data_IF_115617439347
#
_entry.id   IF_115617439347
#
_cell.length_a   1.000
_cell.length_b   1.000
_cell.length_c   1.000
_cell.angle_alpha   90.00
_cell.angle_beta   90.00
_cell.angle_gamma   90.00
#
_symmetry.space_group_name_H-M   'P 1'
#
loop_
_entity.id
_entity.type
_entity.pdbx_description
1 polymer ?
#
# COMPACT_ATOMS: atom_id res chain seq x y z
N UNK A 1 -18.92 17.06 -43.64
CA UNK A 1 -18.11 16.32 -43.16
C UNK A 1 -18.08 16.85 -41.85
N UNK A 2 -18.26 16.32 -41.10
CA UNK A 2 -18.65 16.15 -39.39
C UNK A 2 -17.54 15.48 -39.17
N UNK A 3 -16.75 16.94 -37.90
CA UNK A 3 -15.40 16.61 -37.36
C UNK A 3 -16.34 15.66 -35.67
N UNK A 4 -16.38 14.43 -35.48
CA UNK A 4 -16.12 13.42 -34.42
C UNK A 4 -15.29 14.34 -33.99
N UNK A 5 -15.19 15.17 -32.73
CA UNK A 5 -14.07 15.43 -31.99
C UNK A 5 -14.88 14.39 -30.78
N UNK A 6 -14.54 13.32 -31.11
CA UNK A 6 -14.09 12.19 -29.58
C UNK A 6 -13.38 13.26 -28.37
N UNK A 7 -13.79 14.13 -27.71
CA UNK A 7 -13.70 14.30 -26.40
C UNK A 7 -13.46 12.75 -25.84
N UNK A 8 -12.25 11.97 -26.30
CA UNK A 8 -11.64 10.98 -25.21
C UNK A 8 -11.28 11.92 -23.81
N UNK A 9 -12.24 11.58 -23.13
CA UNK A 9 -12.41 11.70 -21.45
C UNK A 9 -11.25 11.07 -21.12
N UNK A 10 -9.71 11.42 -21.34
CA UNK A 10 -9.12 10.95 -20.61
C UNK A 10 -9.66 11.04 -18.88
N UNK A 11 -9.93 10.40 -18.53
CA UNK A 11 -10.61 10.09 -16.99
C UNK A 11 -9.38 9.92 -16.16
N UNK A 12 -8.65 10.90 -15.51
CA UNK A 12 -7.66 10.62 -15.21
C UNK A 12 -7.71 9.69 -14.29
N UNK A 13 -7.47 8.36 -14.27
CA UNK A 13 -7.97 7.21 -13.64
C UNK A 13 -7.59 8.24 -12.01
N UNK A 14 -8.74 8.31 -10.99
CA UNK A 14 -8.72 8.39 -9.70
C UNK A 14 -7.42 8.10 -9.22
N UNK A 15 -6.54 8.38 -8.38
CA UNK A 15 -5.30 7.92 -8.11
C UNK A 15 -5.84 7.02 -6.89
N UNK A 16 -7.11 6.76 -6.36
CA UNK A 16 -7.75 5.97 -5.31
C UNK A 16 -6.48 4.68 -5.33
N UNK A 17 -6.00 3.71 -5.50
CA UNK A 17 -5.53 3.33 -5.59
C UNK A 17 -4.15 2.95 -4.96
N UNK A 18 -3.57 4.40 -5.19
CA UNK A 18 -2.48 4.50 -3.87
C UNK A 18 -2.86 4.23 -2.74
N UNK A 19 -3.84 5.02 -1.94
CA UNK A 19 -4.09 4.49 -0.53
C UNK A 19 -4.03 3.18 -0.64
N UNK A 20 -4.32 2.36 -1.22
CA UNK A 20 -4.76 0.85 -0.90
C UNK A 20 -2.70 0.32 -0.98
N UNK A 21 -2.14 1.19 -1.58
CA UNK A 21 -0.82 0.57 -1.28
C UNK A 21 -0.05 1.23 -0.21
N UNK A 22 -0.61 2.45 0.52
CA UNK A 22 -0.21 3.04 1.49
C UNK A 22 -0.33 1.99 2.94
N UNK A 23 -1.30 1.25 2.67
CA UNK A 23 -1.66 0.45 3.87
C UNK A 23 -1.30 -0.79 4.55
N UNK A 24 0.06 -0.89 3.42
CA UNK A 24 1.33 -2.13 3.70
C UNK A 24 2.08 -2.15 5.09
N UNK A 25 2.16 -0.98 5.74
CA UNK A 25 2.74 -1.29 7.29
C UNK A 25 1.24 -2.00 7.90
N UNK A 26 -0.01 -1.62 8.05
CA UNK A 26 -0.86 -2.07 8.73
C UNK A 26 -0.92 -3.77 9.08
N UNK A 27 -0.56 -4.64 7.62
CA UNK A 27 -0.52 -5.88 7.26
C UNK A 27 0.35 -6.26 8.93
N UNK A 28 1.66 -5.94 8.43
CA UNK A 28 2.37 -6.18 9.85
C UNK A 28 2.39 -6.10 10.66
N UNK A 29 1.85 -4.65 11.54
CA UNK A 29 1.22 -4.04 12.61
C UNK A 29 0.63 -4.93 13.23
N UNK A 30 -0.51 -5.58 12.44
CA UNK A 30 -1.61 -6.14 13.12
C UNK A 30 -1.40 -7.59 13.06
N UNK A 31 -0.48 -8.04 12.30
CA UNK A 31 -0.02 -9.89 13.00
C UNK A 31 1.04 -9.27 14.19
N UNK A 32 1.80 -8.45 14.00
CA UNK A 32 2.67 -8.33 15.67
C UNK A 32 1.92 -8.10 17.01
N UNK A 33 -0.06 -7.44 16.57
CA UNK A 33 -0.43 -7.05 17.57
C UNK A 33 -1.41 -8.49 17.73
N UNK A 34 -1.57 -9.56 16.68
CA UNK A 34 -2.01 -10.91 16.99
C UNK A 34 -0.89 -11.63 17.41
N UNK A 35 0.33 -11.82 17.46
CA UNK A 35 1.59 -12.45 18.30
C UNK A 35 1.53 -12.27 19.51
N UNK A 36 1.45 -10.86 19.91
CA UNK A 36 1.22 -10.57 21.24
C UNK A 36 0.25 -10.62 21.89
N UNK A 37 -1.08 -10.65 21.35
CA UNK A 37 -1.87 -11.58 22.06
C UNK A 37 -2.01 -13.03 22.25
N UNK A 38 -1.06 -13.32 21.65
CA UNK A 38 -1.41 -14.92 21.56
C UNK A 38 -0.32 -15.28 22.91
N UNK A 39 0.91 -14.02 22.88
CA UNK A 39 1.77 -14.45 23.62
C UNK A 39 0.87 -13.90 24.92
N UNK A 40 0.27 -13.04 25.12
CA UNK A 40 -0.22 -12.51 26.27
C UNK A 40 -1.67 -13.65 26.95
N UNK A 41 -2.17 -14.24 26.04
CA UNK A 41 -3.29 -15.31 25.98
C UNK A 41 -2.58 -16.43 27.08
N UNK A 42 -1.83 -17.15 26.29
CA UNK A 42 -0.94 -17.84 26.86
C UNK A 42 -0.36 -18.30 28.53
N UNK A 43 0.43 -17.03 28.65
CA UNK A 43 0.71 -15.99 29.74
C UNK A 43 -0.50 -16.09 31.02
N UNK A 44 -1.23 -15.61 30.10
CA UNK A 44 -2.67 -15.30 31.73
C UNK A 44 -3.40 -16.47 32.03
N UNK A 45 -3.23 -17.40 30.84
CA UNK A 45 -3.70 -19.32 31.08
C UNK A 45 -3.28 -19.82 32.19
N UNK A 46 -1.46 -19.39 32.01
CA UNK A 46 -0.77 -20.00 33.13
C UNK A 46 -1.24 -18.93 34.78
N UNK A 47 -1.63 -18.13 34.85
CA UNK A 47 -1.70 -17.24 35.95
C UNK A 47 -3.11 -17.41 36.16
N UNK A 48 -3.72 -17.99 35.72
CA UNK A 48 -5.48 -18.50 36.02
C UNK A 48 -6.31 -16.96 35.80
N UNK A 49 -5.98 -16.42 34.80
CA UNK A 49 -6.55 -14.85 34.96
C UNK A 49 -7.64 -14.48 33.49
N UNK A 50 -8.87 -14.99 33.64
CA UNK A 50 -9.82 -15.25 32.70
C UNK A 50 -9.88 -13.91 32.09
N UNK A 51 -10.31 -12.74 32.49
CA UNK A 51 -10.60 -11.53 31.93
C UNK A 51 -9.31 -10.69 31.24
N UNK A 52 -7.95 -11.27 31.52
CA UNK A 52 -7.06 -11.12 30.92
C UNK A 52 -6.64 -11.97 29.03
N UNK A 53 -6.88 -13.44 29.87
CA UNK A 53 -6.87 -14.31 28.75
C UNK A 53 -8.19 -14.06 27.50
N UNK A 54 -9.35 -13.90 27.98
CA UNK A 54 -10.83 -13.36 27.18
C UNK A 54 -9.64 -12.47 26.41
N UNK A 55 -9.57 -11.35 26.96
CA UNK A 55 -9.14 -9.74 25.65
C UNK A 55 -8.11 -10.18 25.50
N UNK A 56 -7.50 -10.84 25.69
CA UNK A 56 -6.21 -11.16 24.90
C UNK A 56 -6.37 -12.15 23.65
N UNK A 57 -7.23 -13.19 23.65
CA UNK A 57 -7.98 -13.74 22.88
C UNK A 57 -8.72 -12.90 22.02
N UNK A 58 -9.73 -12.44 21.90
CA UNK A 58 -10.20 -11.41 21.17
C UNK A 58 -9.36 -10.32 20.30
N UNK A 59 -8.37 -9.21 20.97
CA UNK A 59 -7.12 -9.15 20.15
C UNK A 59 -6.14 -9.78 19.38
N UNK A 60 -5.89 -10.94 19.31
CA UNK A 60 -5.38 -12.14 18.53
C UNK A 60 -6.15 -12.29 17.44
N UNK A 61 -7.41 -12.80 17.35
CA UNK A 61 -8.07 -13.16 16.65
C UNK A 61 -8.26 -11.92 14.81
N UNK A 62 -8.88 -11.00 16.28
CA UNK A 62 -9.54 -9.54 15.63
C UNK A 62 -8.05 -8.95 14.61
N UNK A 63 -7.03 -8.98 15.58
CA UNK A 63 -5.43 -8.50 14.89
C UNK A 63 -5.01 -9.23 13.71
N UNK A 64 -4.96 -10.85 14.07
CA UNK A 64 -5.26 -11.77 12.91
C UNK A 64 -6.18 -11.58 11.67
N UNK A 65 -6.91 -11.25 11.55
CA UNK A 65 -7.85 -11.20 10.43
C UNK A 65 -8.03 -9.50 9.98
N UNK A 66 -7.41 -8.27 10.63
CA UNK A 66 -7.12 -7.14 10.21
C UNK A 66 -5.88 -7.71 9.38
N UNK A 67 -4.73 -8.41 9.39
CA UNK A 67 -3.56 -8.49 8.49
C UNK A 67 -3.81 -8.71 7.38
N UNK A 68 -4.71 -9.99 7.89
CA UNK A 68 -4.98 -10.58 6.10
C UNK A 68 -5.72 -9.58 5.31
N UNK A 69 -6.70 -9.03 6.19
CA UNK A 69 -7.09 -7.94 5.43
C UNK A 69 -6.22 -6.90 4.70
N UNK A 70 -5.98 -5.84 5.17
CA UNK A 70 -4.89 -5.05 4.92
C UNK A 70 -3.84 -5.74 4.00
N UNK A 71 -2.90 -6.75 3.88
CA UNK A 71 -2.46 -7.62 3.09
C UNK A 71 -3.01 -7.82 1.89
N UNK A 72 -4.85 -8.51 1.68
CA UNK A 72 -5.10 -8.85 0.59
C UNK A 72 -4.98 -7.27 -0.32
N UNK A 73 -5.82 -5.83 0.59
CA UNK A 73 -5.85 -4.50 0.33
C UNK A 73 -4.43 -4.01 -0.74
N UNK A 74 -3.56 -4.51 0.24
CA UNK A 74 -2.49 -4.07 -0.29
C UNK A 74 -1.99 -5.00 -1.84
N UNK A 75 -1.64 -5.93 -2.05
CA UNK A 75 -1.67 -6.88 -3.10
C UNK A 75 -2.84 -6.92 -4.13
N UNK A 76 -3.58 -6.03 -3.83
CA UNK A 76 -4.63 -5.45 -4.92
C UNK A 76 -4.06 -4.47 -5.40
N UNK A 77 -3.96 -3.64 -4.21
CA UNK A 77 -3.75 -2.07 -4.77
C UNK A 77 -2.72 -2.06 -5.45
N UNK A 78 -1.42 -2.52 -4.94
CA UNK A 78 -0.04 -2.55 -5.61
C UNK A 78 -0.44 -3.02 -7.26
N UNK A 79 -1.09 -4.67 -7.52
CA UNK A 79 -1.42 -4.86 -8.79
C UNK A 79 -2.14 -3.86 -9.70
N UNK A 80 -2.83 -2.97 -9.25
CA UNK A 80 -3.67 -2.14 -9.82
C UNK A 80 -3.03 -1.09 -10.28
N UNK A 81 -2.15 -0.40 -8.99
CA UNK A 81 -1.25 1.06 -9.48
C UNK A 81 -0.49 0.60 -10.00
N UNK A 82 0.27 -0.45 -10.41
CA UNK A 82 1.33 -0.80 -11.42
C UNK A 82 0.30 -0.85 -12.68
N UNK A 83 -0.42 -1.83 -13.21
CA UNK A 83 -0.85 -1.75 -14.35
C UNK A 83 -1.39 -0.68 -14.59
N UNK A 84 -2.27 0.61 -13.90
CA UNK A 84 -2.69 1.75 -14.47
C UNK A 84 -1.14 2.37 -14.94
N UNK A 85 -0.08 2.28 -14.18
CA UNK A 85 1.18 2.85 -14.82
C UNK A 85 2.00 2.01 -15.50
N UNK A 86 1.60 1.66 -16.25
CA UNK A 86 2.13 0.59 -17.00
C UNK A 86 2.86 1.79 -18.68
N UNK A 87 2.03 2.60 -18.81
CA UNK A 87 2.45 3.27 -20.08
C UNK A 87 2.32 4.65 -19.35
N UNK A 88 3.63 4.89 -18.27
CA UNK A 88 3.37 6.16 -17.72
C UNK A 88 5.20 7.03 -17.74
N UNK A 89 4.64 7.54 -19.02
CA UNK A 89 6.40 7.75 -19.65
C UNK A 89 7.24 8.22 -18.90
N UNK A 90 7.43 8.75 -17.61
CA UNK A 90 8.16 8.76 -16.48
C UNK A 90 8.51 7.42 -15.79
N UNK A 91 7.71 6.61 -15.48
CA UNK A 91 7.92 5.69 -14.77
C UNK A 91 6.66 4.14 -14.93
N UNK A 92 7.59 3.12 -15.30
CA UNK A 92 6.80 1.96 -15.90
C UNK A 92 7.17 0.57 -15.10
N UNK A 93 6.58 0.55 -13.74
CA UNK A 93 6.99 -0.80 -12.87
C UNK A 93 6.66 -1.71 -13.65
N UNK A 94 7.64 -2.42 -13.73
CA UNK A 94 7.04 -4.20 -14.31
C UNK A 94 5.86 -5.05 -13.36
N UNK A 95 4.32 -4.57 -14.34
CA UNK A 95 3.29 -5.44 -12.99
C UNK A 95 3.47 -7.30 -12.53
N UNK A 96 3.99 -7.83 -13.30
CA UNK A 96 4.48 -9.08 -12.85
C UNK A 96 5.52 -8.46 -11.04
N UNK A 97 6.16 -7.70 -11.48
CA UNK A 97 7.20 -7.82 -9.64
C UNK A 97 6.20 -6.86 -8.89
N UNK A 98 5.36 -6.18 -9.31
CA UNK A 98 4.00 -5.27 -7.95
C UNK A 98 3.71 -6.94 -7.82
N UNK A 99 3.05 -7.35 -8.92
CA UNK A 99 1.54 -8.76 -8.45
C UNK A 99 3.03 -9.40 -6.97
N UNK A 100 4.03 -9.91 -7.76
CA UNK A 100 5.11 -10.83 -6.98
C UNK A 100 5.27 -10.51 -5.24
N UNK A 101 5.43 -8.93 -5.25
CA UNK A 101 5.23 -8.03 -3.57
C UNK A 101 4.34 -8.06 -3.35
N UNK A 102 3.62 -7.65 -4.10
CA UNK A 102 2.21 -7.94 -3.27
C UNK A 102 1.67 -9.65 -2.55
N UNK A 103 2.01 -10.37 -3.66
CA UNK A 103 1.71 -11.91 -2.97
C UNK A 103 2.32 -11.97 -1.53
N UNK A 104 4.08 -11.98 -1.85
CA UNK A 104 4.94 -11.55 -0.81
C UNK A 104 4.50 -11.40 0.82
N UNK A 105 3.78 -10.17 0.08
CA UNK A 105 3.49 -9.34 1.79
C UNK A 105 2.27 -10.00 1.70
N UNK A 106 1.16 -10.37 1.05
CA UNK A 106 -0.29 -11.23 1.60
C UNK A 106 0.48 -12.59 1.98
N UNK A 107 1.65 -13.68 1.70
CA UNK A 107 2.13 -14.59 2.73
C UNK A 107 2.51 -14.19 3.78
N UNK A 108 2.70 -13.00 3.92
CA UNK A 108 3.66 -12.08 5.19
C UNK A 108 2.07 -12.32 6.08
N UNK A 109 1.23 -12.48 6.11
CA UNK A 109 -0.27 -12.45 7.07
C UNK A 109 -0.33 -13.74 7.60
N UNK A 110 0.70 -14.56 6.63
CA UNK A 110 0.82 -16.24 6.95
C UNK A 110 1.83 -16.26 7.95
N UNK A 111 2.90 -15.79 7.51
CA UNK A 111 4.19 -16.16 8.18
C UNK A 111 4.55 -15.00 8.10
N UNK A 112 5.26 -14.57 9.39
CA UNK A 112 6.08 -13.14 9.30
C UNK A 112 7.48 -12.97 8.73
N UNK A 113 7.58 -14.25 8.04
CA UNK A 113 9.53 -13.52 7.61
C UNK A 113 8.88 -13.42 6.20
N UNK A 114 8.11 -13.35 4.98
CA UNK A 114 7.79 -12.33 4.32
C UNK A 114 7.68 -10.95 4.54
N UNK A 115 7.79 -10.71 5.41
CA UNK A 115 7.18 -9.00 5.53
C UNK A 115 8.51 -8.62 5.98
N UNK A 116 10.12 -9.30 5.88
CA UNK A 116 11.02 -8.84 5.81
C UNK A 116 11.13 -8.20 4.48
N UNK A 117 10.76 -8.88 3.40
CA UNK A 117 11.17 -8.78 2.03
C UNK A 117 10.24 -7.55 1.53
N UNK A 118 8.77 -8.15 1.58
CA UNK A 118 7.73 -7.32 0.88
C UNK A 118 7.60 -5.94 1.61
N UNK A 119 7.93 -5.92 2.47
CA UNK A 119 7.72 -4.38 3.53
C UNK A 119 8.72 -2.85 2.87
N UNK A 120 10.48 -3.33 2.49
CA UNK A 120 10.98 -2.84 2.29
C UNK A 120 10.69 -2.68 0.58
N UNK A 121 10.22 -4.11 -0.27
CA UNK A 121 10.09 -3.75 -1.59
C UNK A 121 9.18 -2.69 -2.28
N UNK A 122 7.95 -2.94 -0.72
CA UNK A 122 6.31 -1.98 -1.46
C UNK A 122 7.51 -0.73 -0.58
N UNK A 123 7.88 -0.54 0.45
CA UNK A 123 8.20 0.68 0.48
C UNK A 123 9.09 1.08 -0.65
N UNK A 124 10.40 0.74 -1.00
CA UNK A 124 10.95 1.46 -2.09
C UNK A 124 9.79 1.33 -3.54
N UNK A 125 8.73 0.72 -4.01
CA UNK A 125 8.32 1.27 -4.89
C UNK A 125 7.46 2.37 -4.62
N UNK A 126 6.61 2.97 -3.41
CA UNK A 126 6.64 3.75 -2.75
C UNK A 126 7.01 4.85 -2.88
N UNK A 127 8.16 5.15 -2.99
CA UNK A 127 9.48 5.99 -3.26
C UNK A 127 9.42 5.91 -4.55
N UNK A 128 9.97 5.13 -5.54
CA UNK A 128 10.03 5.91 -6.77
C UNK A 128 8.95 6.10 -7.75
N UNK A 129 7.94 5.69 -7.13
CA UNK A 129 6.40 5.89 -7.69
C UNK A 129 6.07 7.69 -7.40
N UNK A 130 6.54 7.83 -6.01
CA UNK A 130 6.57 9.51 -5.69
C UNK A 130 7.33 10.51 -6.35
N UNK A 131 8.88 9.92 -6.60
CA UNK A 131 9.65 10.73 -7.55
C UNK A 131 9.07 10.96 -8.65
N UNK A 132 8.61 9.82 -9.39
CA UNK A 132 8.22 10.27 -10.98
C UNK A 132 7.04 10.16 -11.11
N UNK A 133 5.87 10.46 -10.14
CA UNK A 133 4.47 10.48 -10.57
C UNK A 133 4.05 11.58 -9.51
N UNK A 134 4.53 12.26 -8.41
CA UNK A 134 4.44 13.25 -7.45
C UNK A 134 4.99 13.93 -7.80
N UNK A 135 6.15 14.42 -8.52
CA UNK A 135 7.56 15.41 -8.06
C UNK A 135 7.17 16.46 -9.56
N UNK A 136 6.31 15.80 -10.70
CA UNK A 136 6.92 16.72 -11.65
C UNK A 136 5.51 18.15 -12.11
N UNK A 137 4.44 17.51 -11.15
CA UNK A 137 3.29 18.76 -11.12
C UNK A 137 3.68 19.93 -10.48
N UNK A 138 4.66 19.88 -9.15
CA UNK A 138 4.89 21.23 -8.74
C UNK A 138 6.10 22.07 -9.50
N UNK A 139 6.86 21.39 -10.06
CA UNK A 139 8.08 22.09 -10.74
C UNK A 139 8.05 23.18 -11.89
N UNK A 140 6.71 22.72 -12.88
CA UNK A 140 6.15 23.38 -14.38
C UNK A 140 5.32 24.74 -13.56
N UNK A 141 5.03 24.22 -12.60
CA UNK A 141 3.88 25.80 -11.86
C UNK A 141 4.49 26.38 -11.36
N UNK A 142 5.54 26.64 -10.87
CA UNK A 142 6.56 27.16 -9.96
C UNK A 142 7.65 27.90 -11.10
N UNK A 143 7.83 27.19 -11.82
CA UNK A 143 8.96 27.70 -13.44
C UNK A 143 7.89 28.76 -13.94
N UNK A 144 6.59 28.39 -14.53
CA UNK A 144 6.17 28.94 -15.27
C UNK A 144 5.71 30.52 -14.56
N UNK A 145 5.29 30.26 -13.53
CA UNK A 145 4.65 31.15 -12.32
C UNK A 145 6.17 32.44 -12.05
N UNK A 146 7.69 32.09 -12.60
CA UNK A 146 8.76 32.74 -12.40
C UNK A 146 9.19 33.72 -13.66
N UNK A 147 8.79 32.63 -15.17
CA UNK A 147 8.85 33.24 -16.21
C UNK A 147 8.00 34.27 -16.26
N UNK A 148 6.75 34.31 -15.96
CA UNK A 148 5.44 35.69 -15.88
C UNK A 148 5.61 36.42 -14.92
N UNK A 149 6.86 36.45 -13.85
CA UNK A 149 7.46 37.44 -12.93
C UNK A 149 8.43 38.52 -13.44
N UNK A 150 8.87 37.73 -14.34
CA UNK A 150 10.34 38.26 -15.20
C UNK A 150 9.97 39.24 -16.57
N UNK A 151 8.64 38.96 -16.73
CA UNK A 151 8.69 39.43 -17.86
C UNK A 151 7.75 40.83 -17.40
N UNK A 152 7.76 41.13 -16.44
CA UNK A 152 6.66 42.64 -15.86
C UNK A 152 8.08 43.45 -15.05
#
# INVERSE_FOLDING_TARGET
>A
MSQFSASESAVPADQSWRYGVYLFPLGPLSMLCSYAGLWLFTRATDAESIGVGVAAFIVTVLAGWLSYLFAAIVAIAISMDARALRDHPTWNPSPWLAVGAGLVHFAGAVLAGPYLLSVPAIAYYVYRRRQHVGGDGGRGSAESARDRATLE
#
